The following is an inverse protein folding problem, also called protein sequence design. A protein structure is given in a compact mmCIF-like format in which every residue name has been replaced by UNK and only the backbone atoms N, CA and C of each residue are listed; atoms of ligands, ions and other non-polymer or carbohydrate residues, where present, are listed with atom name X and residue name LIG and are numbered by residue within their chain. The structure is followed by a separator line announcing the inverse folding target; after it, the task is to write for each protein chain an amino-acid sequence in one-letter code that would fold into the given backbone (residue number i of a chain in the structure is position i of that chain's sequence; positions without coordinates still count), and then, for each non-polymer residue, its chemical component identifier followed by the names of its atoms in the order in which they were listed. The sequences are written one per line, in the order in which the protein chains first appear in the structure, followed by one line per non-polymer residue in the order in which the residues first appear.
data_IF_372425459155
#
_entry.id   IF_372425459155
#
_cell.length_a   1.000
_cell.length_b   1.000
_cell.length_c   1.000
_cell.angle_alpha   90.00
_cell.angle_beta   90.00
_cell.angle_gamma   90.00
#
_symmetry.space_group_name_H-M   'P 1'
#
loop_
_entity.id
_entity.type
_entity.pdbx_description
1 polymer ?
#
# COMPACT_ATOMS: atom_id res chain seq x y z
N UNK A 1 14.47 1.17 -14.31
CA UNK A 1 14.20 -0.14 -13.38
C UNK A 1 12.88 -0.49 -13.17
N UNK A 2 12.86 -1.78 -13.08
CA UNK A 2 11.45 -2.13 -13.67
C UNK A 2 10.36 -2.60 -12.03
N UNK A 3 9.28 -2.68 -12.49
CA UNK A 3 8.43 -2.68 -11.32
C UNK A 3 9.10 -4.31 -10.50
N UNK A 4 9.53 -4.87 -11.67
CA UNK A 4 9.72 -6.44 -10.78
C UNK A 4 10.97 -6.29 -10.17
N UNK A 5 12.25 -5.61 -10.82
CA UNK A 5 13.28 -5.44 -10.22
C UNK A 5 14.03 -4.67 -8.77
N UNK A 6 12.31 -3.50 -8.87
CA UNK A 6 12.22 -2.89 -7.53
C UNK A 6 11.56 -3.48 -6.47
N UNK A 7 10.83 -4.51 -6.67
CA UNK A 7 10.39 -5.61 -5.88
C UNK A 7 11.28 -6.71 -5.63
N UNK A 8 12.13 -7.02 -6.08
CA UNK A 8 13.07 -8.01 -5.43
C UNK A 8 13.95 -7.03 -4.87
N UNK A 9 14.56 -5.70 -5.32
CA UNK A 9 15.17 -4.97 -4.27
C UNK A 9 14.78 -4.85 -2.73
N UNK A 10 13.63 -4.23 -3.04
CA UNK A 10 13.03 -4.37 -1.70
C UNK A 10 12.75 -5.77 -0.91
N UNK A 11 12.72 -7.03 -1.23
CA UNK A 11 12.94 -7.98 -0.02
C UNK A 11 13.82 -8.56 -0.23
N UNK A 12 15.08 -7.93 -1.25
CA UNK A 12 16.42 -8.69 -0.77
C UNK A 12 16.97 -7.06 0.90
N UNK A 13 16.22 -5.85 0.64
CA UNK A 13 16.49 -4.94 1.25
C UNK A 13 16.03 -5.56 3.08
N UNK A 14 14.70 -5.94 2.77
CA UNK A 14 13.64 -6.41 3.81
C UNK A 14 14.73 -7.65 4.58
N UNK A 15 14.91 -8.45 3.95
CA UNK A 15 16.10 -9.95 4.46
C UNK A 15 17.09 -9.20 5.01
N UNK A 16 18.06 -8.23 4.26
CA UNK A 16 19.11 -8.15 4.79
C UNK A 16 19.38 -7.23 6.21
N UNK A 17 17.76 -6.93 6.71
CA UNK A 17 17.55 -5.63 7.80
C UNK A 17 17.25 -7.04 9.13
N UNK A 18 16.24 -7.81 8.64
CA UNK A 18 15.81 -9.24 9.72
C UNK A 18 16.77 -9.91 9.74
N UNK A 19 18.26 -10.21 8.97
CA UNK A 19 19.16 -10.80 9.07
C UNK A 19 20.56 -10.10 9.84
N UNK A 20 19.87 -8.72 10.28
CA UNK A 20 21.05 -7.96 10.92
C UNK A 20 22.17 -7.22 10.04
N UNK A 21 22.01 -7.71 8.68
CA UNK A 21 23.27 -6.97 8.07
C UNK A 21 23.33 -5.60 6.93
N UNK A 22 22.31 -5.10 7.93
CA UNK A 22 21.85 -3.54 7.06
C UNK A 22 21.24 -2.64 8.01
N UNK A 23 21.34 -1.70 8.34
CA UNK A 23 20.89 -0.65 9.25
C UNK A 23 19.39 -0.40 8.15
N UNK A 24 18.23 -0.64 9.03
CA UNK A 24 17.07 -0.39 8.33
C UNK A 24 17.13 1.43 7.78
N UNK A 25 16.60 1.88 6.87
CA UNK A 25 15.94 3.57 6.61
C UNK A 25 14.89 3.70 7.19
N UNK A 26 15.38 4.78 7.39
CA UNK A 26 13.95 5.38 7.69
C UNK A 26 12.40 5.29 7.41
N UNK A 27 11.57 4.57 7.92
CA UNK A 27 10.65 4.75 7.50
C UNK A 27 9.72 5.74 7.75
N UNK A 28 9.16 6.74 6.13
CA UNK A 28 8.11 7.20 6.46
C UNK A 28 6.51 6.73 6.75
N UNK A 29 6.00 6.67 7.93
CA UNK A 29 4.61 6.83 7.76
C UNK A 29 3.78 8.00 7.81
N UNK A 30 3.18 8.42 6.93
CA UNK A 30 2.65 9.51 6.61
C UNK A 30 1.12 9.35 8.17
N UNK A 31 1.04 10.41 8.88
CA UNK A 31 0.09 10.59 9.96
C UNK A 31 -1.58 10.40 9.33
N UNK A 32 -1.63 11.36 7.91
CA UNK A 32 -2.95 10.74 7.43
C UNK A 32 -2.87 10.45 5.60
N UNK A 33 -3.54 9.80 4.77
CA UNK A 33 -3.56 9.46 3.53
C UNK A 33 -5.17 10.00 3.19
N UNK A 34 -5.14 10.27 2.24
CA UNK A 34 -6.04 10.96 1.11
C UNK A 34 -6.74 9.49 0.76
N UNK A 35 -7.09 8.71 0.86
CA UNK A 35 -7.67 7.31 0.08
C UNK A 35 -8.94 7.54 -1.09
N UNK A 36 -9.52 8.45 -1.19
CA UNK A 36 -9.87 9.21 -2.17
C UNK A 36 -9.09 9.53 -3.15
N UNK A 37 -8.04 10.04 -2.78
CA UNK A 37 -7.10 10.97 -4.23
C UNK A 37 -6.50 9.44 -4.75
N UNK A 38 -6.16 8.80 -3.63
CA UNK A 38 -5.51 7.57 -4.56
C UNK A 38 -6.23 6.58 -5.32
N UNK A 39 -7.48 6.15 -5.08
CA UNK A 39 -8.21 5.98 -5.76
C UNK A 39 -9.25 6.35 -6.75
N UNK A 40 -9.25 8.01 -6.85
CA UNK A 40 -9.59 8.93 -8.19
C UNK A 40 -8.80 9.05 -9.24
N UNK A 41 -7.59 8.81 -8.33
CA UNK A 41 -6.09 8.70 -9.72
C UNK A 41 -6.18 7.35 -10.29
N UNK A 42 -6.58 6.53 -9.82
CA UNK A 42 -6.65 4.58 -10.57
C UNK A 42 -7.97 5.10 -11.48
N UNK A 43 -8.89 5.77 -11.23
CA UNK A 43 -10.81 5.61 -12.13
C UNK A 43 -11.29 4.79 -11.34
N UNK A 44 -11.27 4.13 -10.17
CA UNK A 44 -11.93 3.30 -9.74
C UNK A 44 -13.03 3.48 -8.93
N UNK A 45 -13.87 2.87 -8.72
CA UNK A 45 -14.90 3.22 -7.33
C UNK A 45 -14.68 2.61 -6.38
N UNK A 46 -15.44 2.99 -4.77
CA UNK A 46 -15.21 2.77 -3.95
C UNK A 46 -14.93 1.07 -3.92
N UNK A 47 -16.11 0.52 -4.22
CA UNK A 47 -16.43 -1.09 -4.57
C UNK A 47 -15.02 -2.00 -5.49
N UNK A 48 -14.91 -1.25 -6.48
CA UNK A 48 -13.56 -1.64 -7.69
C UNK A 48 -12.15 -1.80 -6.78
N UNK A 49 -12.33 -0.70 -6.07
CA UNK A 49 -10.72 -0.44 -5.68
C UNK A 49 -10.71 -1.34 -4.40
N UNK A 50 -11.28 -1.35 -3.73
CA UNK A 50 -11.76 -2.52 -2.21
C UNK A 50 -11.56 -3.66 -2.54
N UNK A 51 -12.12 -4.07 -3.92
CA UNK A 51 -11.68 -5.70 -4.57
C UNK A 51 -10.43 -5.67 -5.44
N UNK A 52 -9.87 -5.04 -5.62
CA UNK A 52 -8.26 -4.77 -6.61
C UNK A 52 -7.99 -4.99 -5.34
N UNK A 53 -7.37 -4.63 -4.40
CA UNK A 53 -6.45 -4.52 -3.56
C UNK A 53 -6.98 -5.40 -2.29
N UNK A 54 -8.37 -6.49 -1.91
CA UNK A 54 -8.40 -6.93 -1.51
C UNK A 54 -8.38 -6.38 0.26
N UNK A 55 -9.50 -5.46 0.09
CA UNK A 55 -10.11 -4.88 1.11
C UNK A 55 -11.67 -4.67 1.20
N UNK A 56 -11.92 -4.48 2.57
CA UNK A 56 -13.52 -4.73 2.67
C UNK A 56 -14.16 -3.14 2.20
N UNK A 57 -15.24 -3.47 1.73
CA UNK A 57 -15.57 -1.82 0.40
C UNK A 57 -16.10 -0.87 1.78
N UNK A 58 -16.65 -1.45 2.98
CA UNK A 58 -16.93 -1.06 4.15
C UNK A 58 -15.76 0.01 4.63
N UNK A 59 -14.34 -0.59 4.83
CA UNK A 59 -13.27 -0.25 5.24
C UNK A 59 -12.86 0.95 4.58
N UNK A 60 -13.06 0.72 3.62
CA UNK A 60 -12.43 1.90 2.30
C UNK A 60 -13.41 3.22 2.40
N UNK A 61 -15.16 2.77 2.76
CA UNK A 61 -15.71 4.00 3.06
C UNK A 61 -15.60 4.66 4.36
N UNK A 62 -15.62 3.74 4.93
CA UNK A 62 -14.80 4.53 6.58
C UNK A 62 -14.10 5.54 6.55
N UNK A 63 -12.55 4.89 5.96
CA UNK A 63 -11.63 5.97 5.77
C UNK A 63 -11.90 6.90 4.70
N UNK A 64 -12.58 7.08 3.69
CA UNK A 64 -13.20 7.90 3.13
C UNK A 64 -13.59 8.91 3.60
N UNK A 65 -14.79 8.66 5.04
CA UNK A 65 -15.63 9.24 5.12
C UNK A 65 -15.27 9.86 6.56
N UNK A 66 -13.81 9.43 7.22
CA UNK A 66 -13.06 9.63 8.18
C UNK A 66 -14.06 9.22 9.53
N UNK A 67 -14.58 8.21 9.49
CA UNK A 67 -15.46 7.61 11.03
C UNK A 67 -14.45 6.45 11.53
N UNK A 68 -13.89 6.31 10.49
CA UNK A 68 -12.02 5.27 10.90
C UNK A 68 -10.94 5.85 9.95
N UNK A 69 -9.62 5.75 11.20
CA UNK A 69 -8.50 5.71 10.48
C UNK A 69 -7.75 4.88 10.39
N UNK A 70 -7.46 4.88 9.32
CA UNK A 70 -6.16 3.52 8.98
C UNK A 70 -5.43 3.31 10.18
N UNK A 71 -5.26 1.93 10.46
CA UNK A 71 -3.63 2.05 11.89
C UNK A 71 -2.18 2.10 10.98
N UNK A 72 -1.14 2.07 11.39
CA UNK A 72 0.09 2.03 10.80
C UNK A 72 -0.28 1.03 9.39
N UNK A 73 -0.30 -0.45 9.87
CA UNK A 73 -0.32 -1.22 8.75
C UNK A 73 -1.08 -0.24 7.20
N UNK A 74 -2.25 0.27 7.89
CA UNK A 74 -3.01 0.04 6.97
C UNK A 74 -2.50 1.25 5.77
N UNK A 75 -1.55 2.22 6.98
CA UNK A 75 -1.41 3.74 6.18
C UNK A 75 -0.22 2.77 5.40
N UNK A 76 0.29 2.00 5.82
CA UNK A 76 2.15 1.80 4.91
C UNK A 76 1.43 1.20 3.69
N UNK A 77 0.58 -0.16 3.58
CA UNK A 77 -0.19 -0.59 2.61
C UNK A 77 -0.72 0.57 1.40
N UNK A 78 -1.21 1.53 2.11
CA UNK A 78 -2.05 2.45 1.20
C UNK A 78 -1.13 3.35 0.39
N UNK A 79 0.03 3.38 1.57
CA UNK A 79 1.56 4.22 0.66
C UNK A 79 2.12 3.54 -0.41
N UNK A 80 1.86 2.04 0.01
CA UNK A 80 2.45 0.89 -1.51
C UNK A 80 1.57 0.84 -2.64
N UNK A 81 0.15 1.02 -2.21
CA UNK A 81 -0.92 0.93 -3.68
C UNK A 81 -0.40 2.22 -4.03
N UNK A 82 -0.48 3.61 -3.54
CA UNK A 82 -0.13 4.48 -4.13
C UNK A 82 1.19 4.74 -4.81
N UNK A 83 2.27 4.14 -4.25
CA UNK A 83 3.74 3.73 -5.49
C UNK A 83 3.78 3.03 -6.46
N UNK A 84 2.65 1.95 -6.19
CA UNK A 84 3.54 0.71 -7.20
C UNK A 84 1.68 -0.13 -7.15
N UNK A 85 0.39 0.22 -7.78
CA UNK A 85 -0.90 0.04 -7.50
C UNK A 85 -0.78 -1.09 -8.06
N UNK A 86 0.24 -1.54 -9.40
CA UNK A 86 0.27 -2.41 -10.52
C UNK A 86 1.06 -3.75 -9.74
N UNK A 87 1.89 -3.80 -8.90
CA UNK A 87 2.74 -4.76 -8.40
C UNK A 87 2.09 -5.62 -7.20
N UNK A 88 1.14 -4.53 -6.59
CA UNK A 88 0.16 -4.84 -5.43
C UNK A 88 -1.28 -5.71 -6.08
N UNK A 89 -1.36 -5.04 -6.80
CA UNK A 89 -2.66 -5.95 -7.37
C UNK A 89 -2.05 -7.39 -7.90
N UNK A 90 -1.08 -7.53 -8.42
CA UNK A 90 -0.57 -8.74 -9.35
C UNK A 90 -0.12 -9.45 -7.86
N UNK A 91 0.27 -8.95 -7.19
CA UNK A 91 1.00 -9.73 -5.57
C UNK A 91 -0.19 -10.53 -4.95
N UNK A 92 -1.46 -9.49 -4.79
CA UNK A 92 -2.63 -10.36 -4.39
C UNK A 92 -3.35 -11.49 -4.89
N UNK A 93 -3.29 -11.05 -6.27
CA UNK A 93 -3.62 -12.31 -7.24
C UNK A 93 -2.44 -13.32 -7.65
N UNK A 94 -2.07 -13.63 -6.99
CA UNK A 94 -0.58 -14.90 -7.59
C UNK A 94 -1.14 -15.68 -6.77
#
# INVERSE_FOLDING_TARGET
MTFGEELIQSAKEALAIAEGKMEPAAIFVPETIDVAAIRKRQKLSQTAFAARYGLPSGTVKDWEQKRRQPDRAALLFLKVIEQAPEVVARAIRA
#
